data_IF_299958306457
#
_entry.id   IF_299958306457
#
_cell.length_a   1.000
_cell.length_b   1.000
_cell.length_c   1.000
_cell.angle_alpha   90.00
_cell.angle_beta   90.00
_cell.angle_gamma   90.00
#
_symmetry.space_group_name_H-M   'P 1'
#
loop_
_entity.id
_entity.type
_entity.pdbx_description
1 polymer ?
#
# COMPACT_ATOMS: atom_id res chain seq x y z
N UNK A 1 -5.47 7.74 -15.32
CA UNK A 1 -5.09 7.87 -17.07
C UNK A 1 -6.30 7.40 -17.42
N UNK A 2 -7.03 8.32 -18.64
CA UNK A 2 -8.23 8.50 -19.73
C UNK A 2 -8.05 8.40 -20.93
N UNK A 3 -8.67 7.16 -21.60
CA UNK A 3 -7.78 7.11 -23.06
C UNK A 3 -9.62 6.30 -24.13
N UNK A 4 -9.60 7.03 -25.22
CA UNK A 4 -10.51 6.60 -25.83
C UNK A 4 -10.69 7.79 -27.24
N UNK A 5 -10.83 6.72 -28.05
CA UNK A 5 -11.36 6.99 -29.81
C UNK A 5 -9.72 7.31 -30.14
N UNK A 6 -9.42 6.92 -31.29
CA UNK A 6 -8.34 7.26 -32.32
C UNK A 6 -8.81 8.09 -33.58
N UNK A 7 -9.60 8.56 -34.32
CA UNK A 7 -9.76 9.87 -35.20
C UNK A 7 -10.73 10.74 -34.54
N UNK A 8 -10.52 12.12 -34.82
CA UNK A 8 -11.13 13.15 -34.50
C UNK A 8 -12.61 13.42 -34.93
N UNK A 9 -13.21 12.49 -36.13
CA UNK A 9 -14.12 12.82 -36.58
C UNK A 9 -15.00 11.04 -36.76
N UNK A 10 -14.66 10.15 -35.85
CA UNK A 10 -15.41 8.72 -35.14
C UNK A 10 -15.85 8.93 -34.32
N UNK A 11 -17.13 8.34 -34.05
CA UNK A 11 -17.58 7.39 -32.53
C UNK A 11 -16.74 6.69 -32.27
N UNK A 12 -16.25 7.03 -31.03
CA UNK A 12 -15.33 5.98 -30.60
C UNK A 12 -15.93 4.52 -29.80
N UNK A 13 -15.29 3.49 -30.52
CA UNK A 13 -15.91 1.99 -30.61
C UNK A 13 -15.55 1.63 -28.83
N UNK A 14 -14.59 2.48 -27.94
CA UNK A 14 -13.55 2.10 -26.95
C UNK A 14 -13.32 3.02 -26.53
N UNK A 15 -13.81 3.29 -25.10
CA UNK A 15 -12.54 3.96 -23.63
C UNK A 15 -12.34 3.11 -22.63
N UNK A 16 -11.21 3.74 -22.14
CA UNK A 16 -10.77 3.16 -20.74
C UNK A 16 -10.53 4.13 -19.74
N UNK A 17 -11.03 3.89 -18.56
CA UNK A 17 -10.53 4.55 -17.31
C UNK A 17 -9.62 3.69 -16.81
N UNK A 18 -8.19 4.40 -15.80
CA UNK A 18 -7.54 3.74 -15.00
C UNK A 18 -7.72 4.69 -13.83
N UNK A 19 -7.72 4.76 -12.42
CA UNK A 19 -7.06 4.71 -11.35
C UNK A 19 -6.90 4.03 -10.37
N UNK A 20 -6.70 4.67 -9.30
CA UNK A 20 -5.92 3.77 -7.69
C UNK A 20 -7.04 4.64 -6.90
N UNK A 21 -7.90 3.69 -5.88
CA UNK A 21 -8.29 4.25 -4.91
C UNK A 21 -7.86 3.80 -3.39
N UNK A 22 -6.92 4.61 -2.52
CA UNK A 22 -7.31 4.61 -1.31
C UNK A 22 -8.36 4.14 0.32
N UNK A 23 -8.44 3.04 0.19
CA UNK A 23 -9.44 2.99 1.16
C UNK A 23 -9.21 3.49 2.65
N UNK A 24 -10.42 3.40 3.42
CA UNK A 24 -9.50 4.11 4.99
C UNK A 24 -11.02 2.88 5.59
N UNK A 25 -10.22 2.22 6.92
CA UNK A 25 -11.15 1.00 7.30
C UNK A 25 -12.59 1.21 7.53
N UNK A 26 -13.52 2.71 7.77
CA UNK A 26 -14.68 2.93 7.35
C UNK A 26 -15.15 2.40 6.17
N UNK A 27 -14.35 3.02 5.34
CA UNK A 27 -14.62 2.37 3.60
C UNK A 27 -13.92 1.42 3.15
N UNK A 28 -14.37 0.29 2.97
CA UNK A 28 -13.29 -1.15 3.22
C UNK A 28 -12.93 -0.95 1.58
N UNK A 29 -12.17 -1.54 0.66
CA UNK A 29 -11.77 -1.84 -0.73
C UNK A 29 -13.28 -2.54 -1.04
N UNK A 30 -13.84 -3.58 -0.35
CA UNK A 30 -15.35 -4.39 -0.62
C UNK A 30 -16.27 -3.44 -1.04
N UNK A 31 -16.31 -2.32 0.16
CA UNK A 31 -17.47 -1.70 0.15
C UNK A 31 -17.49 -0.70 -1.35
N UNK A 32 -16.13 -0.25 -1.91
CA UNK A 32 -15.59 0.32 -3.08
C UNK A 32 -15.74 -0.03 -3.97
N UNK A 33 -15.59 -1.73 -4.24
CA UNK A 33 -15.64 -2.06 -5.68
C UNK A 33 -17.15 -2.85 -5.68
N UNK A 34 -18.22 -2.85 -4.60
CA UNK A 34 -19.26 -2.86 -4.98
C UNK A 34 -20.37 -1.86 -5.13
N UNK A 35 -19.43 -0.58 -4.97
CA UNK A 35 -20.22 0.70 -5.09
C UNK A 35 -19.64 0.77 -6.44
N UNK A 36 -18.59 0.48 -7.26
CA UNK A 36 -17.92 0.71 -8.70
C UNK A 36 -19.29 0.05 -9.22
N UNK A 37 -19.15 -1.40 -9.18
CA UNK A 37 -19.66 -2.68 -9.77
C UNK A 37 -21.26 -2.12 -9.79
N UNK A 38 -21.86 -1.68 -9.07
CA UNK A 38 -23.38 -0.98 -9.07
C UNK A 38 -23.84 -0.01 -9.89
N UNK A 39 -22.26 1.27 -9.53
CA UNK A 39 -22.69 1.76 -11.17
C UNK A 39 -22.63 1.37 -12.32
N UNK A 40 -21.41 0.47 -12.39
CA UNK A 40 -21.62 0.34 -14.02
C UNK A 40 -22.50 -0.52 -14.77
N UNK A 41 -23.39 -1.39 -13.16
CA UNK A 41 -24.41 -2.52 -13.96
C UNK A 41 -25.74 -1.01 -13.59
N UNK A 42 -25.89 -0.05 -13.27
CA UNK A 42 -26.62 0.89 -13.26
C UNK A 42 -26.50 1.72 -14.74
N UNK A 43 -24.97 2.11 -15.32
CA UNK A 43 -25.23 2.64 -16.40
C UNK A 43 -25.33 1.97 -17.42
N UNK A 44 -25.66 0.16 -17.44
CA UNK A 44 -25.17 -0.75 -18.70
C UNK A 44 -26.89 -0.87 -18.98
N UNK A 45 -27.50 -0.81 -17.84
CA UNK A 45 -29.25 -0.65 -17.89
C UNK A 45 -29.63 0.62 -18.77
N UNK A 46 -29.28 2.20 -18.33
CA UNK A 46 -30.00 3.15 -19.03
C UNK A 46 -29.52 3.01 -20.41
N UNK A 47 -28.19 2.27 -21.14
CA UNK A 47 -28.01 2.26 -22.17
C UNK A 47 -27.64 1.37 -22.93
N UNK A 48 -27.57 -0.04 -23.21
CA UNK A 48 -26.98 -0.90 -24.29
C UNK A 48 -24.76 -1.10 -24.02
N UNK A 49 -24.69 -0.36 -23.20
CA UNK A 49 -23.04 -0.18 -22.99
C UNK A 49 -22.55 -1.30 -22.68
N UNK A 50 -21.29 -1.66 -22.58
CA UNK A 50 -20.55 -3.02 -22.51
C UNK A 50 -19.23 -2.70 -20.76
N UNK A 51 -19.63 -2.00 -20.59
CA UNK A 51 -18.75 -1.28 -19.25
C UNK A 51 -18.41 -2.24 -18.49
N UNK A 52 -17.09 -2.82 -17.67
CA UNK A 52 -16.85 -3.83 -17.47
C UNK A 52 -15.87 -3.18 -15.96
N UNK A 53 -15.91 -3.41 -14.71
CA UNK A 53 -15.01 -3.55 -14.13
C UNK A 53 -13.75 -4.36 -13.92
N UNK A 54 -12.35 -4.02 -14.15
CA UNK A 54 -11.57 -4.95 -13.52
C UNK A 54 -10.30 -4.51 -12.62
N UNK A 55 -10.40 -5.27 -12.05
CA UNK A 55 -9.64 -4.93 -10.60
C UNK A 55 -8.06 -5.24 -10.70
N UNK A 56 -7.01 -4.57 -10.53
CA UNK A 56 -6.11 -5.28 -11.92
C UNK A 56 -4.95 -5.50 -9.97
N UNK A 57 -5.31 -4.55 -8.94
CA UNK A 57 -5.04 -4.82 -8.07
C UNK A 57 -5.97 -4.97 -6.42
N UNK A 58 -6.07 -5.81 -5.66
CA UNK A 58 -6.89 -5.37 -4.02
C UNK A 58 -5.77 -5.47 -2.86
N UNK A 59 -5.32 -4.32 -2.49
CA UNK A 59 -4.23 -4.25 -1.28
C UNK A 59 -4.93 -4.13 -0.26
N UNK A 60 -5.23 -4.80 1.23
CA UNK A 60 -5.59 -4.51 2.14
C UNK A 60 -4.79 -3.65 3.25
N UNK A 61 -5.17 -2.52 4.07
CA UNK A 61 -4.64 -1.85 5.03
C UNK A 61 -4.34 -3.51 5.77
N UNK A 62 -2.61 -3.13 6.34
CA UNK A 62 -1.93 -3.99 6.98
C UNK A 62 -1.67 -3.35 8.46
N UNK A 63 -1.93 -3.90 9.65
CA UNK A 63 -1.34 -3.11 11.13
C UNK A 63 -1.08 -3.78 11.63
N UNK A 64 0.34 -3.35 12.31
CA UNK A 64 1.12 -4.26 12.36
C UNK A 64 0.54 -4.37 14.45
N UNK A 65 0.88 -5.29 14.94
CA UNK A 65 0.52 -5.51 16.12
C UNK A 65 1.81 -4.63 17.09
N UNK A 66 1.46 -3.50 17.68
CA UNK A 66 1.76 -2.95 18.71
C UNK A 66 2.79 -3.57 19.78
N UNK A 67 2.33 -4.61 20.27
CA UNK A 67 3.11 -5.60 21.58
C UNK A 67 3.82 -6.28 20.87
N UNK A 68 3.83 -6.65 19.69
CA UNK A 68 4.68 -8.09 18.79
C UNK A 68 5.64 -8.24 19.47
N UNK A 69 6.62 -9.34 20.06
CA UNK A 69 7.77 -9.28 20.03
C UNK A 69 8.96 -8.69 18.89
N UNK A 70 8.89 -9.00 17.71
CA UNK A 70 9.83 -8.00 16.90
C UNK A 70 9.75 -6.28 17.17
N UNK A 71 8.78 -5.76 17.47
CA UNK A 71 8.72 -4.47 17.78
C UNK A 71 9.15 -4.07 19.11
N UNK A 72 9.07 -4.67 19.93
CA UNK A 72 9.58 -4.70 21.40
C UNK A 72 11.75 -4.93 20.97
N UNK A 73 12.02 -5.75 20.10
CA UNK A 73 13.38 -6.52 20.29
C UNK A 73 13.80 -4.96 19.45
N UNK A 74 12.91 -4.08 18.55
CA UNK A 74 13.35 -2.95 17.50
C UNK A 74 13.82 -1.84 18.42
N UNK A 75 12.34 -1.39 19.51
CA UNK A 75 12.78 -0.74 20.77
C UNK A 75 14.13 -0.21 21.89
N UNK A 76 14.21 -1.71 21.88
CA UNK A 76 15.59 -1.66 22.65
C UNK A 76 16.70 -1.52 21.96
N UNK A 77 16.82 -1.60 20.76
CA UNK A 77 17.89 -1.14 20.14
C UNK A 77 18.06 0.65 20.23
N UNK A 78 16.98 1.44 20.61
CA UNK A 78 17.02 2.33 20.59
C UNK A 78 17.23 3.01 21.72
N UNK A 79 17.75 4.51 22.62
CA UNK A 79 17.74 4.88 23.79
C UNK A 79 16.30 6.20 23.80
N UNK A 80 15.46 6.07 22.99
CA UNK A 80 14.12 6.83 23.48
C UNK A 80 13.24 5.73 22.48
N UNK A 81 11.91 5.60 22.58
CA UNK A 81 11.08 4.81 21.82
C UNK A 81 10.92 5.42 20.66
N UNK A 82 11.13 4.89 19.43
CA UNK A 82 10.51 5.23 18.43
C UNK A 82 9.29 5.52 18.41
N UNK A 83 8.22 6.52 17.72
CA UNK A 83 7.26 6.06 17.42
C UNK A 83 6.46 5.35 16.43
N UNK A 84 5.26 4.44 16.74
CA UNK A 84 4.81 4.08 15.90
C UNK A 84 3.67 4.71 14.70
N UNK A 85 4.21 4.91 13.95
CA UNK A 85 3.28 5.35 12.74
C UNK A 85 2.78 4.85 11.84
N UNK A 86 1.86 5.00 11.11
CA UNK A 86 0.90 4.79 9.86
C UNK A 86 1.82 5.37 8.65
N UNK A 87 2.14 4.47 7.96
CA UNK A 87 2.77 4.63 6.97
C UNK A 87 1.93 4.84 5.69
N UNK A 88 2.06 6.27 4.73
CA UNK A 88 0.47 6.22 3.37
C UNK A 88 1.72 5.60 2.36
N UNK A 89 1.55 4.28 1.78
CA UNK A 89 2.05 3.89 0.63
C UNK A 89 1.11 2.20 1.10
N UNK A 90 2.05 1.44 -0.28
CA UNK A 90 1.96 -0.24 -0.07
C UNK A 90 3.21 -0.46 -0.11
N UNK A 91 3.53 -1.25 0.66
CA UNK A 91 4.94 -2.45 0.59
C UNK A 91 4.57 -3.54 0.53
N UNK A 92 5.29 -4.83 0.33
CA UNK A 92 4.94 -6.35 0.55
C UNK A 92 4.25 -6.85 1.67
N UNK A 93 3.93 -5.57 2.90
CA UNK A 93 3.73 -6.33 3.90
C UNK A 93 2.15 -7.01 3.31
N UNK A 94 1.51 -6.30 2.85
CA UNK A 94 0.06 -6.40 2.36
C UNK A 94 0.17 -7.64 1.32
N UNK A 95 0.95 -8.43 0.51
CA UNK A 95 1.49 -9.81 0.35
C UNK A 95 1.63 -10.54 1.44
N UNK A 96 2.44 -10.35 2.14
CA UNK A 96 2.62 -11.37 3.57
C UNK A 96 1.62 -11.69 4.34
N UNK A 97 0.73 -10.86 4.34
CA UNK A 97 -0.33 -11.43 5.02
C UNK A 97 -1.75 -11.97 4.36
N UNK A 98 -1.63 -12.09 3.72
CA UNK A 98 -2.67 -13.43 2.47
C UNK A 98 -1.58 -15.11 3.24
N UNK A 99 -0.61 -15.03 3.84
CA UNK A 99 -0.26 -16.07 4.32
C UNK A 99 -1.35 -16.70 5.35
N UNK A 100 -1.43 -17.98 5.75
CA UNK A 100 -2.10 -18.64 6.69
C UNK A 100 -1.35 -18.93 7.98
N UNK A 101 -0.31 -18.21 7.96
CA UNK A 101 0.02 -18.53 9.26
C UNK A 101 0.59 -17.40 10.15
N UNK A 102 0.39 -16.71 11.19
CA UNK A 102 0.68 -15.96 11.65
C UNK A 102 2.48 -15.95 11.80
N UNK A 103 2.68 -14.07 11.51
CA UNK A 103 4.17 -14.01 12.15
C UNK A 103 4.02 -12.59 12.43
N UNK A 104 5.39 -11.86 13.42
CA UNK A 104 5.35 -10.38 13.43
C UNK A 104 5.92 -9.75 12.17
N UNK A 105 5.40 -8.56 12.00
CA UNK A 105 6.12 -7.88 11.26
C UNK A 105 5.75 -6.13 11.14
N UNK A 106 6.97 -5.62 10.83
CA UNK A 106 6.58 -4.04 11.16
C UNK A 106 7.23 -3.72 9.42
N UNK A 107 6.94 -2.53 8.66
CA UNK A 107 7.83 -1.77 8.02
C UNK A 107 8.69 -0.65 8.89
N UNK A 108 9.84 -1.11 8.39
CA UNK A 108 10.74 -0.18 9.34
C UNK A 108 12.39 -0.29 8.39
N UNK A 109 12.63 1.22 8.16
CA UNK A 109 13.93 1.61 7.50
C UNK A 109 14.45 3.23 7.50
N UNK A 110 15.73 3.35 7.22
CA UNK A 110 15.98 4.84 7.16
C UNK A 110 15.15 5.74 6.03
N UNK A 111 15.46 6.76 6.13
CA UNK A 111 15.00 7.86 5.59
C UNK A 111 13.59 8.59 5.88
N UNK A 112 13.81 9.64 5.26
CA UNK A 112 12.15 10.31 5.22
C UNK A 112 11.04 9.78 4.38
N UNK A 113 9.89 9.57 5.29
CA UNK A 113 8.69 9.05 4.45
C UNK A 113 8.04 9.30 3.63
N UNK A 114 8.11 11.20 3.41
CA UNK A 114 7.47 12.29 2.71
C UNK A 114 8.25 12.45 1.32
N UNK A 115 9.74 11.66 1.28
CA UNK A 115 10.50 11.79 0.20
C UNK A 115 10.28 10.99 -0.89
N UNK A 116 9.90 9.76 -1.21
CA UNK A 116 9.64 8.72 -2.39
C UNK A 116 9.32 9.50 -3.49
N UNK A 117 9.31 8.98 -4.52
CA UNK A 117 9.08 8.99 -5.53
C UNK A 117 9.26 11.09 -6.21
N UNK A 118 9.85 11.63 -5.59
CA UNK A 118 10.17 12.69 -5.87
C UNK A 118 12.00 13.06 -6.40
N UNK A 119 12.18 14.02 -7.11
CA UNK A 119 13.48 13.99 -7.92
C UNK A 119 14.59 14.26 -7.36
N UNK A 120 14.60 14.88 -5.83
CA UNK A 120 15.19 15.07 -4.49
C UNK A 120 14.99 13.88 -3.79
N UNK A 121 14.70 12.38 -4.03
CA UNK A 121 14.19 11.91 -2.71
C UNK A 121 15.75 11.03 -2.29
N UNK A 122 16.41 11.14 -1.31
CA UNK A 122 17.34 11.41 -0.79
C UNK A 122 17.46 10.51 0.71
N UNK A 123 18.48 10.05 1.17
CA UNK A 123 18.71 9.39 2.49
C UNK A 123 20.22 9.80 2.76
N UNK A 124 20.35 10.36 4.60
CA UNK A 124 21.27 10.41 4.81
C UNK A 124 22.17 9.32 5.19
N UNK A 125 23.85 9.50 4.67
CA UNK A 125 24.73 8.44 4.85
C UNK A 125 24.59 7.84 5.98
N UNK A 126 24.61 8.85 7.26
CA UNK A 126 25.40 8.22 8.70
C UNK A 126 23.13 7.33 8.92
N UNK A 127 22.35 7.57 8.70
CA UNK A 127 21.25 7.04 8.90
C UNK A 127 21.15 5.84 8.15
N UNK A 128 21.78 5.55 6.88
CA UNK A 128 21.85 4.52 5.93
C UNK A 128 22.65 3.43 6.72
N UNK A 129 24.08 3.84 7.26
CA UNK A 129 25.07 2.93 7.88
C UNK A 129 24.18 2.77 9.50
N UNK A 130 24.29 3.41 10.01
CA UNK A 130 23.64 3.38 11.34
C UNK A 130 22.68 2.14 11.21
N UNK A 131 21.58 2.08 10.60
CA UNK A 131 20.18 1.19 10.08
C UNK A 131 20.64 -0.29 10.13
N UNK A 132 22.23 -0.21 9.39
CA UNK A 132 22.98 -1.66 8.74
C UNK A 132 23.24 -2.58 10.73
N UNK A 133 23.80 -1.54 11.45
CA UNK A 133 23.78 -2.17 12.73
C UNK A 133 22.54 -2.41 13.13
N UNK A 134 22.11 -1.66 13.08
CA UNK A 134 20.41 -1.59 14.03
C UNK A 134 20.06 -3.23 13.55
N UNK A 135 19.85 -3.13 11.97
CA UNK A 135 19.23 -4.38 11.62
C UNK A 135 19.73 -5.65 12.21
N UNK A 136 21.21 -5.99 12.09
CA UNK A 136 22.37 -6.82 12.77
C UNK A 136 21.23 -7.25 14.37
N UNK A 137 21.67 -6.12 15.15
CA UNK A 137 21.16 -6.14 16.59
C UNK A 137 19.92 -6.80 16.66
N UNK A 138 18.45 -6.12 15.84
CA UNK A 138 17.68 -6.41 15.43
C UNK A 138 17.31 -8.46 15.56
N UNK A 139 17.86 -8.61 14.32
CA UNK A 139 17.92 -9.80 14.09
C UNK A 139 18.51 -10.89 14.79
N UNK A 140 19.65 -10.65 15.80
CA UNK A 140 20.09 -11.10 16.68
C UNK A 140 19.62 -11.36 17.92
N UNK A 141 18.67 -10.08 18.30
CA UNK A 141 18.11 -9.81 19.75
C UNK A 141 16.52 -10.91 19.06
N UNK A 142 15.82 -10.82 17.78
CA UNK A 142 14.44 -11.18 18.31
C UNK A 142 14.69 -12.77 17.40
N UNK A 143 15.59 -13.44 17.07
CA UNK A 143 16.23 -15.13 16.65
C UNK A 143 16.86 -15.57 18.09
N UNK A 144 16.76 -15.11 19.23
CA UNK A 144 17.56 -15.72 20.02
C UNK A 144 16.97 -16.78 20.65
#
# INVERSE_FOLDING_TARGET
MISGGNQVNSIPSQARLQGNIRSIPEFSNEKTIALLQKIINELNEVAKYQLELKIDYNKIPVKADPDSHLIRCIQEQFEQPLPLVGAVGTTDAAEFTKSSHAFDFVVFGPGVVTLPHQINEYVEIDNYLEMIDKYQAIILSYLA
#
